data_IF_696755142126
#
_entry.id   IF_696755142126
#
_cell.length_a   1.000
_cell.length_b   1.000
_cell.length_c   1.000
_cell.angle_alpha   90.00
_cell.angle_beta   90.00
_cell.angle_gamma   90.00
#
_symmetry.space_group_name_H-M   'P 1'
#
loop_
_entity.id
_entity.type
_entity.pdbx_description
1 polymer ?
#
# COMPACT_ATOMS: atom_id res chain seq x y z
N UNK A 1 11.65 8.94 -14.67
CA UNK A 1 10.33 8.82 -14.48
C UNK A 1 9.52 10.19 -13.73
N UNK A 2 8.92 11.11 -13.83
CA UNK A 2 7.62 12.02 -13.34
C UNK A 2 6.51 10.66 -12.78
N UNK A 3 6.12 10.81 -11.55
CA UNK A 3 5.00 10.31 -10.92
C UNK A 3 3.85 10.67 -11.34
N UNK A 4 3.53 10.14 -12.49
CA UNK A 4 2.42 10.80 -13.31
C UNK A 4 1.13 9.80 -12.85
N UNK A 5 0.96 8.92 -11.73
CA UNK A 5 -0.25 7.93 -11.46
C UNK A 5 -0.30 8.48 -9.85
N UNK A 6 0.89 8.85 -9.15
CA UNK A 6 0.99 9.22 -7.68
C UNK A 6 -0.31 9.70 -6.73
N UNK A 7 -0.87 10.72 -7.77
CA UNK A 7 -2.07 11.09 -6.73
C UNK A 7 -3.30 10.69 -7.01
N UNK A 8 -3.50 9.64 -8.26
CA UNK A 8 -4.54 8.72 -8.50
C UNK A 8 -4.51 7.33 -7.32
N UNK A 9 -3.23 7.24 -6.98
CA UNK A 9 -2.98 5.72 -6.66
C UNK A 9 -3.23 6.25 -5.19
N UNK A 10 -3.07 7.37 -4.50
CA UNK A 10 -2.77 7.99 -3.13
C UNK A 10 -4.26 7.93 -3.10
N UNK A 11 -5.66 8.70 -3.63
CA UNK A 11 -6.53 8.46 -3.62
C UNK A 11 -7.48 7.35 -3.56
N UNK A 12 -7.31 6.70 -4.36
CA UNK A 12 -7.86 5.18 -4.04
C UNK A 12 -7.23 4.30 -2.71
N UNK A 13 -5.86 4.41 -2.59
CA UNK A 13 -5.24 3.82 -1.20
C UNK A 13 -6.27 4.40 -0.28
N UNK A 14 -6.38 6.26 0.33
CA UNK A 14 -7.22 6.55 1.34
C UNK A 14 -8.96 6.28 1.06
N UNK A 15 -9.42 6.09 0.00
CA UNK A 15 -10.67 5.30 0.26
C UNK A 15 -10.60 3.86 0.40
N UNK A 16 -9.91 3.44 0.33
CA UNK A 16 -9.60 1.67 0.48
C UNK A 16 -9.45 1.62 2.10
N UNK A 17 -8.56 2.36 3.05
CA UNK A 17 -7.92 2.55 4.60
C UNK A 17 -8.51 3.36 5.47
N UNK A 18 -8.46 4.68 4.82
CA UNK A 18 -8.92 6.13 6.07
C UNK A 18 -9.93 5.31 6.87
N UNK A 19 -9.63 5.66 7.99
CA UNK A 19 -10.82 5.83 9.04
C UNK A 19 -11.13 4.41 9.24
N UNK A 20 -10.36 3.16 8.99
CA UNK A 20 -10.60 2.06 9.25
C UNK A 20 -9.24 1.23 10.30
N UNK A 21 -10.25 0.24 10.72
CA UNK A 21 -9.12 -0.87 11.50
C UNK A 21 -8.54 -1.49 10.52
N UNK A 22 -6.93 -1.34 10.70
CA UNK A 22 -6.13 -1.71 10.18
C UNK A 22 -5.30 -3.09 10.59
N UNK A 23 -4.98 -4.33 9.82
CA UNK A 23 -4.20 -5.52 10.68
C UNK A 23 -2.78 -5.22 9.85
N UNK A 24 -2.01 -5.20 10.65
CA UNK A 24 -0.37 -4.92 9.39
C UNK A 24 0.29 -6.10 10.38
N UNK A 25 1.05 -6.32 9.39
CA UNK A 25 2.05 -7.81 9.40
C UNK A 25 3.47 -7.32 9.15
N UNK A 26 4.36 -6.86 9.92
CA UNK A 26 5.31 -6.31 9.66
C UNK A 26 6.45 -7.35 9.37
N UNK A 27 7.14 -7.46 8.52
CA UNK A 27 8.49 -8.49 8.27
C UNK A 27 9.64 -7.72 7.82
N UNK A 28 10.08 -6.40 8.22
CA UNK A 28 10.91 -5.44 7.72
C UNK A 28 10.93 -4.18 8.44
N UNK A 29 12.41 -3.87 8.71
CA UNK A 29 12.75 -2.45 9.05
C UNK A 29 13.63 -1.52 7.98
N UNK A 30 12.84 -0.67 7.56
CA UNK A 30 13.83 -0.20 6.17
C UNK A 30 14.32 0.94 7.32
N UNK A 31 15.24 1.61 6.35
CA UNK A 31 16.38 2.52 6.75
C UNK A 31 15.69 3.75 7.43
N UNK A 32 15.79 4.30 7.63
CA UNK A 32 14.98 5.60 8.89
C UNK A 32 13.76 5.55 9.71
N UNK A 33 13.68 4.04 10.33
CA UNK A 33 12.81 3.44 11.06
C UNK A 33 11.28 3.34 10.59
N UNK A 34 10.95 3.17 9.43
CA UNK A 34 9.74 2.48 9.20
C UNK A 34 9.84 1.39 8.71
N UNK A 35 8.42 0.96 8.80
CA UNK A 35 8.18 -1.11 9.18
C UNK A 35 8.24 -1.03 7.38
N UNK A 36 8.55 -2.12 7.15
CA UNK A 36 8.00 -3.14 5.63
C UNK A 36 7.22 -3.64 6.25
N UNK A 37 5.65 -3.60 5.88
CA UNK A 37 4.46 -4.23 6.21
C UNK A 37 3.54 -4.84 5.17
N UNK A 38 2.51 -5.80 5.24
CA UNK A 38 1.02 -6.34 4.77
C UNK A 38 0.72 -5.75 5.31
N UNK A 39 -0.48 -4.93 4.64
CA UNK A 39 -2.05 -4.20 5.00
C UNK A 39 -3.04 -5.31 4.86
N UNK A 40 -3.18 -5.49 5.67
CA UNK A 40 -5.11 -5.84 5.76
C UNK A 40 -6.01 -4.60 5.98
N UNK A 41 -7.08 -4.47 5.26
CA UNK A 41 -7.91 -3.49 5.86
C UNK A 41 -9.41 -4.69 5.35
N UNK A 42 -10.18 -4.91 6.74
CA UNK A 42 -11.63 -5.21 6.24
C UNK A 42 -11.34 -7.06 5.72
N UNK A 43 -10.14 -7.52 6.25
CA UNK A 43 -9.99 -8.96 5.69
C UNK A 43 -9.19 -8.68 4.20
N UNK A 44 -8.94 -7.43 3.53
CA UNK A 44 -8.97 -7.30 2.34
C UNK A 44 -6.84 -7.24 2.34
N UNK A 45 -6.27 -7.48 1.28
CA UNK A 45 -5.00 -7.49 1.05
C UNK A 45 -5.24 -5.96 0.51
N UNK A 46 -4.24 -4.76 1.09
CA UNK A 46 -4.17 -3.86 0.50
C UNK A 46 -3.49 -4.05 -1.01
N UNK A 47 -2.29 -4.55 -0.77
CA UNK A 47 -1.06 -4.46 -2.08
C UNK A 47 -1.80 -4.65 -3.13
N UNK A 48 -2.11 -6.12 -2.98
CA UNK A 48 -3.24 -6.83 -4.04
C UNK A 48 -3.87 -5.95 -4.96
N UNK A 49 -4.88 -4.98 -3.69
CA UNK A 49 -5.74 -4.11 -4.80
C UNK A 49 -5.06 -3.09 -5.61
N UNK A 50 -3.79 -2.91 -4.58
CA UNK A 50 -3.18 -1.63 -5.85
C UNK A 50 -2.67 -2.45 -6.89
N UNK A 51 -2.51 -3.30 -6.62
CA UNK A 51 -1.52 -4.41 -8.09
C UNK A 51 -2.37 -3.94 -9.26
N UNK A 52 -3.63 -4.93 -9.12
CA UNK A 52 -4.82 -5.09 -9.55
C UNK A 52 -5.05 -3.98 -11.17
N UNK A 53 -5.23 -3.16 -10.03
CA UNK A 53 -5.89 -1.25 -10.28
C UNK A 53 -4.67 -0.72 -10.70
N UNK A 54 -4.00 -1.24 -11.33
CA UNK A 54 -2.84 -0.30 -11.88
C UNK A 54 -2.08 0.96 -11.33
N UNK A 55 -1.99 0.97 -9.78
CA UNK A 55 -2.16 1.39 -8.83
C UNK A 55 -1.06 1.44 -8.36
N UNK A 56 -0.34 0.40 -8.28
CA UNK A 56 1.51 0.24 -7.51
C UNK A 56 1.55 -1.12 -9.06
N UNK A 57 3.22 -1.31 -8.72
CA UNK A 57 3.95 -2.04 -9.75
C UNK A 57 4.17 -2.98 -8.83
N UNK A 58 5.22 -4.14 -9.13
CA UNK A 58 5.89 -5.30 -8.24
C UNK A 58 7.60 -4.54 -7.50
N UNK A 59 7.26 -4.19 -6.67
CA UNK A 59 8.76 -4.14 -6.44
C UNK A 59 10.19 -5.87 -6.05
N UNK A 60 10.51 -5.97 -7.45
CA UNK A 60 11.52 -6.82 -7.42
C UNK A 60 12.90 -6.39 -6.92
N UNK A 61 13.43 -6.43 -5.16
CA UNK A 61 14.19 -6.38 -4.51
C UNK A 61 16.11 -6.58 -5.41
#
# INVERSE_FOLDING_TARGET
>A
MPMLFGKGAKQDLVKLVHGKCLRVLVYGKYQYSCSVADVYCNGIFVQEVLLKNELAWHYVA
#
